data_IF_963066410960
#
_entry.id   IF_963066410960
#
_cell.length_a   1.000
_cell.length_b   1.000
_cell.length_c   1.000
_cell.angle_alpha   90.00
_cell.angle_beta   90.00
_cell.angle_gamma   90.00
#
_symmetry.space_group_name_H-M   'P 1'
#
loop_
_entity.id
_entity.type
_entity.pdbx_description
1 polymer ?
#
# COMPACT_ATOMS: atom_id res chain seq x y z
N UNK A 1 13.66 -0.67 20.06
CA UNK A 1 12.80 -1.88 19.36
C UNK A 1 13.11 -1.53 17.73
N UNK A 2 13.95 -2.40 17.19
CA UNK A 2 14.44 -2.41 15.79
C UNK A 2 13.35 -3.34 15.17
N UNK A 3 12.69 -2.55 14.29
CA UNK A 3 11.39 -2.86 13.89
C UNK A 3 11.95 -3.88 12.00
N UNK A 4 12.83 -4.07 11.68
CA UNK A 4 13.62 -4.52 10.92
C UNK A 4 14.99 -5.04 10.43
N UNK A 5 15.73 -5.65 11.14
CA UNK A 5 17.05 -5.52 11.65
C UNK A 5 18.06 -5.28 10.06
N UNK A 6 19.09 -4.51 10.70
CA UNK A 6 20.03 -4.34 9.38
C UNK A 6 20.79 -5.62 9.21
N UNK A 7 20.89 -5.98 7.82
CA UNK A 7 21.95 -6.94 7.10
C UNK A 7 20.71 -8.06 5.90
N UNK A 8 20.57 -9.29 5.98
CA UNK A 8 20.09 -10.32 4.97
C UNK A 8 18.87 -10.08 4.88
N UNK A 9 18.25 -9.17 4.18
CA UNK A 9 16.78 -9.32 4.15
C UNK A 9 15.86 -10.26 4.49
N UNK A 10 16.15 -11.52 3.88
CA UNK A 10 15.61 -12.74 4.39
C UNK A 10 15.85 -13.08 5.41
N UNK A 11 17.09 -12.73 6.13
CA UNK A 11 17.11 -13.28 7.64
C UNK A 11 16.45 -12.29 8.47
N UNK A 12 16.48 -10.99 7.95
CA UNK A 12 16.07 -10.27 8.88
C UNK A 12 14.08 -10.45 8.53
N UNK A 13 13.83 -10.72 7.16
CA UNK A 13 12.42 -11.48 8.09
C UNK A 13 11.99 -12.01 8.25
N UNK A 14 12.63 -13.27 7.94
CA UNK A 14 12.27 -14.20 8.81
C UNK A 14 12.31 -14.75 10.70
N UNK A 15 13.20 -13.57 10.80
CA UNK A 15 13.16 -13.53 12.28
C UNK A 15 12.23 -12.16 12.56
N UNK A 16 11.72 -11.34 11.86
CA UNK A 16 10.55 -10.47 12.16
C UNK A 16 9.40 -11.50 12.17
N UNK A 17 8.98 -11.80 10.84
CA UNK A 17 8.06 -12.99 11.08
C UNK A 17 7.86 -13.86 12.16
N UNK A 18 8.91 -14.65 12.61
CA UNK A 18 9.05 -15.64 13.62
C UNK A 18 8.69 -15.18 15.22
N UNK A 19 9.13 -13.35 15.24
CA UNK A 19 8.84 -13.02 16.39
C UNK A 19 7.43 -12.45 16.65
N UNK A 20 6.89 -11.97 15.86
CA UNK A 20 5.25 -11.65 15.19
C UNK A 20 4.44 -12.45 15.20
N UNK A 21 4.84 -13.67 14.92
CA UNK A 21 3.69 -14.65 14.50
C UNK A 21 2.64 -14.26 13.93
N UNK A 22 2.77 -13.54 12.89
CA UNK A 22 1.69 -12.74 12.07
C UNK A 22 0.64 -13.94 10.97
N UNK A 23 -0.31 -13.81 11.43
CA UNK A 23 -1.09 -14.43 10.63
C UNK A 23 -1.58 -13.67 8.98
N UNK A 24 -1.26 -12.74 9.30
CA UNK A 24 -1.12 -11.87 7.90
C UNK A 24 -0.59 -10.94 8.08
N UNK A 25 -0.18 -10.47 6.44
CA UNK A 25 0.49 -9.33 6.12
C UNK A 25 -0.35 -8.40 5.06
N UNK A 26 -0.11 -7.16 5.25
CA UNK A 26 -0.64 -6.41 4.50
C UNK A 26 0.04 -5.34 4.33
N UNK A 27 -0.14 -4.73 2.92
CA UNK A 27 1.61 -4.11 2.31
C UNK A 27 -0.02 -2.82 1.68
N UNK A 28 0.29 -1.73 1.77
CA UNK A 28 -0.11 -0.78 1.27
C UNK A 28 0.44 0.50 0.99
N UNK A 29 0.69 0.43 -0.27
CA UNK A 29 1.59 1.58 -1.25
C UNK A 29 2.97 1.14 -0.57
N UNK A 30 3.11 -0.04 -0.51
CA UNK A 30 4.58 -0.22 -0.25
C UNK A 30 5.48 -0.61 -1.25
N UNK A 31 6.38 0.13 -1.41
CA UNK A 31 7.57 -0.43 -3.07
C UNK A 31 7.93 -1.53 -2.96
N UNK A 32 7.47 -2.44 -3.98
CA UNK A 32 7.97 -3.69 -4.13
C UNK A 32 9.31 -3.88 -5.25
N UNK A 33 10.27 -5.04 -4.79
CA UNK A 33 11.26 -4.99 -5.95
C UNK A 33 10.77 -5.34 -7.26
N UNK A 34 11.75 -4.60 -8.29
CA UNK A 34 11.47 -4.64 -9.83
C UNK A 34 11.89 -6.06 -10.40
N UNK A 35 12.35 -6.47 -11.27
CA UNK A 35 13.45 -7.75 -11.77
C UNK A 35 14.40 -7.86 -11.69
N UNK A 36 15.30 -6.54 -11.46
CA UNK A 36 16.52 -6.11 -11.26
C UNK A 36 17.01 -5.96 -9.66
N UNK A 37 16.18 -6.85 -8.89
CA UNK A 37 16.05 -6.03 -7.51
C UNK A 37 15.89 -4.43 -6.78
N UNK A 38 15.87 -3.87 -7.67
CA UNK A 38 15.59 -2.26 -7.49
C UNK A 38 14.03 -2.13 -6.76
N UNK A 39 14.46 -0.65 -6.14
CA UNK A 39 12.96 0.06 -6.22
C UNK A 39 12.80 1.28 -6.96
N UNK A 40 11.80 1.42 -7.51
CA UNK A 40 11.40 2.28 -8.15
C UNK A 40 10.20 3.24 -8.02
N UNK A 41 10.05 4.73 -8.14
CA UNK A 41 8.83 5.50 -8.43
C UNK A 41 8.24 4.79 -9.44
N UNK A 42 6.70 5.58 -9.47
CA UNK A 42 5.96 5.54 -10.48
C UNK A 42 6.95 6.63 -11.83
N UNK A 43 7.70 7.53 -11.90
CA UNK A 43 8.62 8.18 -12.16
C UNK A 43 10.21 7.57 -12.98
N UNK A 44 9.98 6.46 -12.60
CA UNK A 44 11.47 5.44 -12.58
C UNK A 44 12.48 5.82 -11.90
N UNK A 45 12.64 6.40 -11.05
CA UNK A 45 14.08 7.03 -10.03
C UNK A 45 14.33 6.21 -9.06
N UNK A 46 15.29 5.22 -8.76
CA UNK A 46 15.47 4.97 -7.73
C UNK A 46 14.89 5.45 -6.05
N UNK A 47 14.30 4.51 -5.32
CA UNK A 47 14.06 4.73 -4.05
C UNK A 47 14.42 4.05 -3.07
N UNK A 48 15.44 3.06 -3.43
CA UNK A 48 16.10 1.94 -2.39
C UNK A 48 16.45 2.78 -1.17
N UNK A 49 17.30 3.86 -0.95
CA UNK A 49 18.12 4.45 -0.29
C UNK A 49 17.12 4.78 1.12
N UNK A 50 16.18 5.33 0.37
CA UNK A 50 14.88 5.73 1.48
C UNK A 50 13.85 4.13 2.01
N UNK A 51 13.94 3.08 1.19
CA UNK A 51 13.05 2.14 1.04
C UNK A 51 13.93 0.86 1.90
N UNK A 52 13.90 0.62 3.19
CA UNK A 52 14.18 -1.06 3.32
C UNK A 52 13.25 -1.91 3.38
N UNK A 53 13.95 -3.12 2.56
CA UNK A 53 13.58 -4.11 2.02
C UNK A 53 12.42 -5.04 2.60
N UNK A 54 11.25 -4.71 2.75
CA UNK A 54 10.20 -5.01 3.53
C UNK A 54 9.31 -5.94 3.00
N UNK A 55 9.85 -6.01 1.32
CA UNK A 55 8.91 -7.00 0.79
C UNK A 55 9.35 -8.19 1.01
N UNK A 56 10.33 -8.29 1.20
CA UNK A 56 11.64 -9.65 1.82
C UNK A 56 10.67 -10.39 2.55
N UNK A 57 9.92 -9.75 3.43
CA UNK A 57 8.56 -10.23 4.57
C UNK A 57 7.45 -11.02 3.53
N UNK A 58 7.34 -10.82 2.59
CA UNK A 58 6.42 -11.47 1.39
C UNK A 58 6.74 -12.53 0.51
N UNK A 59 8.35 -12.46 0.50
CA UNK A 59 9.38 -13.15 -0.35
C UNK A 59 9.50 -14.33 0.53
N UNK A 60 9.69 -14.69 1.86
CA UNK A 60 10.35 -15.57 2.48
C UNK A 60 8.77 -16.93 2.82
N UNK A 61 9.11 -17.63 2.84
CA UNK A 61 8.02 -18.65 3.23
C UNK A 61 7.39 -18.30 4.55
N UNK A 62 6.20 -18.23 4.59
CA UNK A 62 5.57 -17.90 6.12
C UNK A 62 4.23 -18.66 5.66
N UNK A 63 3.24 -18.78 6.97
CA UNK A 63 2.07 -19.16 6.97
C UNK A 63 1.08 -18.13 7.06
N UNK A 64 1.32 -16.89 6.44
CA UNK A 64 0.50 -15.65 7.02
C UNK A 64 -0.30 -15.00 5.53
N UNK A 65 -1.25 -15.20 5.42
CA UNK A 65 -2.13 -14.56 4.34
C UNK A 65 -1.58 -13.21 4.09
N UNK A 66 -1.29 -13.09 2.71
CA UNK A 66 -0.56 -11.83 2.15
C UNK A 66 -1.33 -11.11 1.47
N UNK A 67 -1.73 -9.73 1.58
CA UNK A 67 -2.34 -8.82 1.51
C UNK A 67 -1.69 -7.43 0.46
N UNK A 68 -2.21 -7.09 -0.95
CA UNK A 68 -1.39 -5.90 -1.56
C UNK A 68 -2.52 -5.29 -1.66
N UNK A 69 -2.26 -3.64 -1.71
CA UNK A 69 -2.81 -2.46 -2.40
C UNK A 69 -1.87 -1.81 -2.78
N UNK A 70 -2.34 -1.33 -4.36
CA UNK A 70 -1.57 -0.39 -4.99
C UNK A 70 -2.28 0.27 -6.54
N UNK A 71 -1.94 1.17 -6.26
CA UNK A 71 -2.55 1.74 -7.82
C UNK A 71 -1.46 2.36 -8.96
N UNK A 72 0.10 2.11 -8.81
CA UNK A 72 1.27 2.25 -9.67
C UNK A 72 1.84 1.16 -10.66
N UNK A 73 1.97 -0.44 -10.09
CA UNK A 73 2.45 -1.08 -10.45
C UNK A 73 3.80 -1.37 -10.09
N UNK A 74 4.27 -0.63 -9.12
CA UNK A 74 5.13 -0.84 -8.44
C UNK A 74 5.76 -1.07 -6.60
N UNK A 75 4.43 -1.57 -6.16
CA UNK A 75 4.46 -2.19 -5.07
C UNK A 75 4.30 -3.28 -4.81
N UNK A 76 4.04 -3.49 -3.55
CA UNK A 76 3.92 -5.06 -3.23
C UNK A 76 2.73 -5.85 -3.51
N UNK A 77 2.67 -6.99 -4.26
CA UNK A 77 1.00 -7.29 -4.67
C UNK A 77 1.31 -7.44 -5.86
N UNK A 78 1.78 -6.08 -6.65
CA UNK A 78 1.65 -6.13 -7.87
C UNK A 78 2.42 -7.15 -9.02
N UNK A 79 3.48 -7.71 -8.47
CA UNK A 79 3.71 -8.88 -9.09
C UNK A 79 2.80 -10.29 -8.96
N UNK A 80 1.30 -9.79 -8.76
CA UNK A 80 0.35 -11.07 -9.50
C UNK A 80 -0.17 -10.93 -10.72
N UNK A 81 -0.05 -9.56 -10.89
CA UNK A 81 -0.54 -8.96 -12.50
C UNK A 81 0.06 -9.71 -13.64
N UNK A 82 -0.12 -10.19 -14.66
CA UNK A 82 1.09 -10.51 -15.49
C UNK A 82 1.39 -9.23 -16.05
N UNK A 83 2.48 -9.54 -16.45
CA UNK A 83 3.66 -8.04 -17.72
C UNK A 83 2.68 -7.55 -18.60
N UNK A 84 2.35 -9.10 -19.56
CA UNK A 84 1.59 -8.38 -20.58
C UNK A 84 0.56 -7.32 -20.12
N UNK A 85 0.19 -7.43 -18.88
CA UNK A 85 -1.47 -7.22 -18.99
C UNK A 85 -1.32 -5.84 -18.24
N UNK A 86 0.29 -5.78 -16.98
CA UNK A 86 0.72 -3.95 -16.64
C UNK A 86 1.06 -3.57 -17.90
N UNK A 87 2.01 -3.99 -18.81
CA UNK A 87 2.12 -3.19 -20.05
C UNK A 87 1.14 -2.44 -20.95
N UNK A 88 -0.28 -3.38 -21.07
CA UNK A 88 -1.46 -2.74 -21.84
C UNK A 88 -2.11 -1.64 -20.99
N UNK A 89 -1.71 -1.58 -19.30
CA UNK A 89 -2.45 -0.75 -18.35
C UNK A 89 -1.21 0.48 -18.47
N UNK A 90 -0.34 0.25 -20.13
CA UNK A 90 0.57 1.81 -19.57
C UNK A 90 1.44 1.61 -18.30
N UNK A 91 1.78 0.52 -17.78
CA UNK A 91 3.04 0.15 -16.49
C UNK A 91 4.59 0.43 -17.22
N UNK A 92 5.30 1.20 -16.82
CA UNK A 92 6.50 0.58 -17.43
C UNK A 92 7.37 -0.50 -17.01
N UNK A 93 7.15 -1.58 -17.73
CA UNK A 93 8.03 -2.85 -17.09
C UNK A 93 9.60 -2.98 -16.14
N UNK A 94 9.92 -1.55 -16.12
CA UNK A 94 11.42 -1.56 -15.56
C UNK A 94 10.91 -1.05 -13.85
N UNK A 95 9.53 -0.35 -13.67
CA UNK A 95 9.25 -0.51 -12.70
C UNK A 95 8.34 -1.46 -12.02
N UNK A 96 7.76 -2.08 -12.62
CA UNK A 96 6.90 -2.98 -11.94
C UNK A 96 7.59 -3.99 -11.46
N UNK A 97 6.47 -4.11 -10.01
CA UNK A 97 6.98 -5.02 -9.09
C UNK A 97 7.12 -6.23 -9.23
N UNK A 98 7.62 -7.36 -9.04
CA UNK A 98 7.59 -8.70 -8.88
C UNK A 98 7.62 -9.61 -7.86
N UNK A 99 6.74 -8.88 -6.97
CA UNK A 99 6.44 -9.31 -5.60
C UNK A 99 4.99 -9.80 -5.58
N UNK A 100 4.76 -11.32 -5.11
CA UNK A 100 3.42 -11.20 -5.37
C UNK A 100 2.66 -11.52 -4.37
N UNK A 101 1.36 -11.40 -3.91
CA UNK A 101 0.45 -11.46 -2.80
C UNK A 101 -0.94 -12.65 -3.21
N UNK A 102 -1.28 -13.01 -1.97
CA UNK A 102 -2.85 -14.05 -2.20
C UNK A 102 -3.48 -12.73 -2.56
N UNK A 103 -3.58 -12.23 -2.12
CA UNK A 103 -5.03 -11.08 -2.51
C UNK A 103 -4.44 -9.98 -3.10
N UNK A 104 -4.72 -9.11 -3.74
CA UNK A 104 -4.53 -7.85 -4.60
C UNK A 104 -5.43 -6.90 -4.60
N UNK A 105 -5.77 -5.82 -4.11
CA UNK A 105 -6.67 -4.78 -4.47
C UNK A 105 -5.72 -3.51 -5.23
N UNK A 106 -6.63 -3.21 -6.84
CA UNK A 106 -6.38 -1.95 -7.67
C UNK A 106 -7.25 -1.35 -7.19
N UNK A 107 -6.73 0.19 -7.07
CA UNK A 107 -7.11 1.07 -7.27
C UNK A 107 -6.64 2.42 -7.97
N UNK A 108 -7.55 3.54 -7.88
CA UNK A 108 -7.29 4.99 -8.17
C UNK A 108 -5.71 5.19 -7.28
N UNK A 109 -6.38 5.11 -6.14
CA UNK A 109 -5.71 5.87 -4.61
C UNK A 109 -5.05 4.47 -3.93
N UNK A 110 -4.29 4.26 -3.40
CA UNK A 110 -4.36 2.80 -2.31
C UNK A 110 -4.41 3.44 -0.96
N UNK A 111 -5.10 4.19 -0.88
CA UNK A 111 -5.72 4.71 0.39
C UNK A 111 -7.37 4.60 0.18
N UNK A 112 -7.94 4.67 -0.61
CA UNK A 112 -9.13 3.99 -1.28
C UNK A 112 -9.13 2.58 -1.06
N UNK A 113 -8.11 2.08 -1.71
CA UNK A 113 -8.31 0.42 -1.89
C UNK A 113 -8.29 0.09 -0.32
N UNK A 114 -7.39 0.19 0.19
CA UNK A 114 -7.59 0.44 2.30
C UNK A 114 -8.74 0.43 2.64
N UNK A 115 -9.23 1.20 2.54
CA UNK A 115 -10.48 1.74 2.66
C UNK A 115 -12.00 0.75 2.48
N UNK A 116 -11.76 0.14 1.37
CA UNK A 116 -12.75 -0.56 0.96
C UNK A 116 -12.29 -2.03 1.32
N UNK A 117 -11.08 -2.15 1.63
CA UNK A 117 -10.84 -3.75 2.59
C UNK A 117 -11.90 -3.12 4.25
N UNK A 118 -11.59 -2.29 4.80
CA UNK A 118 -12.09 -2.12 6.23
C UNK A 118 -13.50 -2.12 6.13
N UNK A 119 -13.86 -1.32 5.07
CA UNK A 119 -15.55 -1.21 4.55
C UNK A 119 -16.30 -2.48 4.81
N UNK A 120 -15.67 -3.33 4.13
CA UNK A 120 -15.97 -4.79 3.75
C UNK A 120 -15.76 -5.72 4.93
N UNK A 121 -14.74 -5.79 5.70
CA UNK A 121 -14.70 -6.02 7.19
C UNK A 121 -15.68 -5.78 7.96
N UNK A 122 -16.23 -4.08 7.97
CA UNK A 122 -17.06 -3.98 8.91
C UNK A 122 -18.33 -4.39 8.62
N UNK A 123 -18.91 -4.80 7.25
CA UNK A 123 -20.34 -5.51 6.72
C UNK A 123 -19.87 -6.99 7.08
N UNK A 124 -18.66 -7.43 7.45
CA UNK A 124 -18.88 -8.47 7.81
C UNK A 124 -18.86 -8.99 9.24
N UNK A 125 -18.01 -7.97 9.74
CA UNK A 125 -18.17 -7.64 11.50
C UNK A 125 -19.88 -7.11 11.53
N UNK A 126 -20.44 -6.87 11.19
CA UNK A 126 -21.45 -6.06 11.24
C UNK A 126 -22.06 -4.86 11.76
N UNK A 127 -20.74 -4.19 11.88
CA UNK A 127 -20.04 -2.75 13.07
C UNK A 127 -19.31 -1.59 11.70
N UNK A 128 -19.55 -0.34 11.64
CA UNK A 128 -18.64 0.10 10.84
C UNK A 128 -17.52 0.37 11.52
N UNK A 129 -16.32 0.04 10.19
CA UNK A 129 -14.63 0.05 11.23
C UNK A 129 -14.36 0.82 10.36
N UNK A 130 -14.97 1.74 9.33
CA UNK A 130 -14.83 2.93 8.41
C UNK A 130 -14.59 4.28 9.69
N UNK A 131 -13.24 5.38 9.65
CA UNK A 131 -13.32 6.61 10.03
C UNK A 131 -14.11 7.04 9.04
N UNK A 132 -14.54 8.57 9.76
CA UNK A 132 -15.43 9.89 8.99
C UNK A 132 -14.25 10.52 8.01
N UNK A 133 -14.90 11.21 7.22
CA UNK A 133 -14.94 11.81 6.11
C UNK A 133 -13.73 13.25 6.59
N UNK A 134 -14.25 13.75 8.09
CA UNK A 134 -13.60 14.63 9.03
C UNK A 134 -12.23 13.57 9.48
N UNK A 135 -12.53 12.99 9.86
CA UNK A 135 -10.82 12.10 10.11
C UNK A 135 -10.12 12.12 9.30
N UNK A 136 -10.72 11.38 7.88
CA UNK A 136 -9.52 11.25 6.66
C UNK A 136 -8.77 12.73 6.54
N UNK A 137 -9.92 14.08 6.85
CA UNK A 137 -8.74 15.25 6.21
C UNK A 137 -8.04 15.05 7.70
N UNK A 138 -8.37 15.02 8.88
CA UNK A 138 -7.21 15.13 10.21
C UNK A 138 -5.87 14.82 10.02
N UNK A 139 -6.18 13.15 9.51
CA UNK A 139 -5.24 12.63 9.18
C UNK A 139 -4.19 12.79 8.08
N UNK A 140 -4.81 13.24 6.88
CA UNK A 140 -3.99 13.78 5.66
C UNK A 140 -3.25 15.03 6.44
N UNK A 141 -3.77 15.93 6.91
CA UNK A 141 -3.12 17.04 7.72
C UNK A 141 -2.22 16.85 8.59
N UNK A 142 -1.96 15.59 9.64
CA UNK A 142 -1.14 15.12 10.18
C UNK A 142 -0.39 14.84 9.72
N UNK A 143 -0.08 13.97 8.69
CA UNK A 143 0.88 13.64 7.60
C UNK A 143 1.16 14.70 6.99
N UNK A 144 0.83 15.37 6.55
CA UNK A 144 1.68 17.06 5.94
C UNK A 144 2.72 16.99 7.31
N UNK A 145 2.11 17.62 8.39
CA UNK A 145 2.53 18.34 9.75
C UNK A 145 3.71 17.38 10.07
N UNK A 146 3.53 16.07 9.65
CA UNK A 146 4.97 15.10 9.98
C UNK A 146 5.78 15.48 9.08
N UNK A 147 5.85 16.14 7.88
CA UNK A 147 7.07 16.49 6.68
C UNK A 147 6.83 15.57 5.63
N UNK A 148 5.29 14.43 5.69
CA UNK A 148 4.85 13.82 4.17
C UNK A 148 4.87 15.08 3.25
N UNK A 149 4.87 14.15 1.98
CA UNK A 149 4.81 15.21 0.83
C UNK A 149 4.01 14.57 -0.10
N UNK A 150 3.07 14.96 -1.09
CA UNK A 150 2.46 14.44 -2.06
C UNK A 150 3.20 13.72 -3.25
N UNK A 151 2.96 12.39 -3.80
CA UNK A 151 3.88 11.91 -4.50
C UNK A 151 3.84 12.31 -5.98
N UNK A 152 2.88 13.27 -6.46
CA UNK A 152 3.14 13.58 -7.38
C UNK A 152 3.29 15.03 -7.29
N UNK A 153 2.63 16.08 -6.68
CA UNK A 153 2.96 17.46 -6.94
C UNK A 153 4.58 17.86 -6.16
N UNK A 154 4.91 16.80 -5.13
CA UNK A 154 5.93 17.35 -4.21
C UNK A 154 6.17 18.33 -3.51
N UNK A 155 4.95 18.57 -3.69
CA UNK A 155 5.11 19.57 -1.91
C UNK A 155 4.78 19.33 -0.74
N UNK A 156 4.38 20.22 -0.04
CA UNK A 156 3.93 19.62 1.49
C UNK A 156 2.64 20.33 1.51
N UNK A 157 1.66 19.62 0.42
CA UNK A 157 0.34 20.04 0.69
C UNK A 157 -0.74 19.08 1.32
N UNK A 158 -2.15 19.48 1.46
CA UNK A 158 -3.06 18.28 1.65
C UNK A 158 -3.62 17.85 0.87
N UNK A 159 -3.17 17.26 -0.17
CA UNK A 159 -3.09 16.35 -1.23
C UNK A 159 -2.55 15.04 -0.93
N UNK A 160 -3.37 13.87 -1.63
CA UNK A 160 -2.21 12.92 -1.98
C UNK A 160 -2.73 12.44 -3.22
N UNK A 161 -1.43 11.71 -4.12
CA UNK A 161 -1.29 12.14 -5.38
C UNK A 161 -2.24 12.76 -6.86
N UNK A 162 -1.75 14.01 -6.07
CA UNK A 162 -2.93 15.30 -6.67
C UNK A 162 -4.37 15.48 -6.14
N UNK A 163 -4.75 14.29 -5.74
CA UNK A 163 -5.92 14.58 -5.42
C UNK A 163 -6.42 15.40 -4.18
N UNK A 164 -7.48 16.39 -4.53
CA UNK A 164 -7.56 17.17 -2.86
C UNK A 164 -8.22 16.96 -1.74
N UNK A 165 -7.88 16.82 -0.23
CA UNK A 165 -9.16 16.53 1.11
C UNK A 165 -10.09 16.01 0.40
N UNK A 166 -10.84 17.66 0.39
CA UNK A 166 -11.98 17.13 -0.27
C UNK A 166 -12.14 15.99 -0.62
N UNK A 167 -11.79 15.53 -1.44
CA UNK A 167 -12.16 14.54 -2.52
C UNK A 167 -11.93 13.47 -1.55
N UNK A 168 -10.85 12.80 -0.99
CA UNK A 168 -10.59 11.49 -0.26
C UNK A 168 -11.83 11.94 0.93
N UNK A 169 -11.94 12.51 1.59
CA UNK A 169 -12.78 13.01 2.96
C UNK A 169 -14.63 12.41 1.83
N UNK A 170 -15.02 13.20 0.79
CA UNK A 170 -15.78 12.51 -0.22
C UNK A 170 -16.08 11.00 -0.35
N UNK A 171 -15.35 10.25 -0.66
CA UNK A 171 -15.14 9.11 -0.53
C UNK A 171 -14.91 8.35 0.13
N UNK A 172 -14.25 8.91 1.57
CA UNK A 172 -14.54 8.07 2.76
C UNK A 172 -15.88 8.03 3.33
N UNK A 173 -17.02 9.50 2.88
CA UNK A 173 -18.00 9.63 3.46
C UNK A 173 -19.29 8.22 2.10
N UNK A 174 -18.97 8.39 1.34
CA UNK A 174 -19.48 7.34 0.23
C UNK A 174 -19.53 6.47 0.14
N UNK A 175 -18.71 5.26 1.17
CA UNK A 175 -17.94 4.28 1.52
C UNK A 175 -19.06 4.16 2.30
N UNK A 176 -19.07 5.36 3.76
CA UNK A 176 -19.91 4.87 5.01
C UNK A 176 -21.27 4.95 4.48
N UNK A 177 -21.60 5.92 3.86
CA UNK A 177 -23.36 5.83 3.28
C UNK A 177 -23.76 4.62 2.00
N UNK A 178 -22.51 3.82 1.57
CA UNK A 178 -22.95 2.31 0.68
C UNK A 178 -22.64 1.44 2.13
N UNK A 179 -21.75 1.49 2.96
CA UNK A 179 -21.80 0.36 4.04
C UNK A 179 -22.74 0.24 5.21
N UNK A 180 -24.04 1.14 4.98
CA UNK A 180 -24.95 0.92 6.25
C UNK A 180 -26.14 0.38 4.94
N UNK A 181 -25.99 -0.18 3.92
CA UNK A 181 -27.00 -0.29 3.09
C UNK A 181 -27.06 -2.33 3.05
N UNK A 182 -27.78 -2.62 3.48
CA UNK A 182 -27.99 -4.25 3.29
C UNK A 182 -28.89 -5.02 2.04
#
# INVERSE_FOLDING_TARGET
>A
MELFPDGDAGVAARRVLARLSSTHLVAVERPGRSRDGAYRSAGGHAVGAWNRPLDALFLVPSRATTVGVGDGGNEIGMGAIPRNALKAAGVPLRIASVVPVDHLVVAGVSNWGAYGIVAHLGRLAGRNLLHSGAEEGRLIEACVKAGAVDGITRRREATVDGVPLAAHAGIVELMNALGGRR
#
